data_IF_694756997213
#
_entry.id   IF_694756997213
#
_cell.length_a   1.000
_cell.length_b   1.000
_cell.length_c   1.000
_cell.angle_alpha   90.00
_cell.angle_beta   90.00
_cell.angle_gamma   90.00
#
_symmetry.space_group_name_H-M   'P 1'
#
loop_
_entity.id
_entity.type
_entity.pdbx_description
1 polymer ?
#
# COMPACT_ATOMS: atom_id res chain seq x y z
N UNK A 1 -16.75 -14.22 20.50
CA UNK A 1 -16.47 -14.85 19.11
C UNK A 1 -15.89 -13.63 18.06
N UNK A 2 -15.16 -14.04 17.41
CA UNK A 2 -14.40 -13.34 16.08
C UNK A 2 -15.30 -13.42 15.17
N UNK A 3 -16.27 -12.62 14.71
CA UNK A 3 -17.19 -12.66 13.55
C UNK A 3 -15.94 -12.96 12.40
N UNK A 4 -16.15 -14.08 11.53
CA UNK A 4 -15.45 -14.22 10.01
C UNK A 4 -15.41 -12.58 9.23
N UNK A 5 -14.71 -12.20 9.17
CA UNK A 5 -14.40 -10.72 7.99
C UNK A 5 -15.07 -11.66 6.41
N UNK A 6 -15.17 -13.09 6.36
CA UNK A 6 -15.77 -12.74 5.12
C UNK A 6 -16.67 -14.70 4.92
N UNK A 7 -17.83 -14.48 4.51
CA UNK A 7 -18.34 -16.43 4.57
C UNK A 7 -17.39 -16.89 3.60
N UNK A 8 -17.38 -18.39 5.15
CA UNK A 8 -17.02 -19.34 4.16
C UNK A 8 -17.53 -20.12 2.91
N UNK A 9 -18.35 -19.86 2.50
CA UNK A 9 -19.10 -20.10 1.30
C UNK A 9 -19.06 -19.35 0.30
N UNK A 10 -18.43 -18.18 0.29
CA UNK A 10 -17.77 -17.37 -0.66
C UNK A 10 -16.45 -17.74 -1.63
N UNK A 11 -15.93 -18.47 -0.80
CA UNK A 11 -14.48 -19.41 -1.23
C UNK A 11 -14.87 -20.62 -1.89
N UNK A 12 -14.88 -21.09 -2.94
CA UNK A 12 -15.02 -22.53 -3.74
C UNK A 12 -13.55 -23.00 -3.16
N UNK A 13 -12.70 -22.49 -2.94
CA UNK A 13 -11.43 -23.33 -2.16
C UNK A 13 -11.47 -24.06 -1.39
N UNK A 14 -12.27 -23.04 -0.26
CA UNK A 14 -12.54 -23.78 1.16
C UNK A 14 -13.24 -24.80 1.35
N UNK A 15 -13.94 -25.29 -0.06
CA UNK A 15 -14.70 -26.60 0.05
C UNK A 15 -13.96 -27.96 -0.24
N UNK A 16 -13.09 -27.72 -0.80
CA UNK A 16 -11.80 -28.49 -0.88
C UNK A 16 -10.84 -28.61 0.15
N UNK A 17 -10.04 -27.67 0.47
CA UNK A 17 -8.86 -27.38 1.08
C UNK A 17 -9.08 -26.28 2.33
N UNK A 18 -8.17 -26.90 3.33
CA UNK A 18 -7.85 -25.82 4.21
C UNK A 18 -6.97 -25.03 3.79
N UNK A 19 -6.93 -23.83 3.35
CA UNK A 19 -6.18 -22.32 3.16
C UNK A 19 -5.39 -22.05 3.86
N UNK A 20 -4.53 -22.03 3.90
CA UNK A 20 -3.46 -21.06 5.16
C UNK A 20 -2.19 -20.24 4.69
N UNK A 21 -2.44 -20.26 3.14
CA UNK A 21 -1.05 -19.68 2.30
C UNK A 21 -1.94 -18.20 1.98
N UNK A 22 -2.76 -17.30 3.38
CA UNK A 22 -3.36 -15.81 2.51
C UNK A 22 -1.97 -15.17 2.57
N UNK A 23 -1.26 -15.15 3.80
CA UNK A 23 0.14 -13.96 3.78
C UNK A 23 0.99 -14.47 2.08
N UNK A 24 0.90 -15.31 1.34
CA UNK A 24 1.25 -15.34 -0.11
C UNK A 24 0.30 -14.42 -1.16
N UNK A 25 -0.40 -15.36 -1.48
CA UNK A 25 -1.99 -15.00 -2.46
C UNK A 25 -3.11 -14.72 -1.54
N UNK A 26 -4.14 -14.45 -1.42
CA UNK A 26 -4.88 -14.22 -0.90
C UNK A 26 -6.58 -14.81 -1.61
N UNK A 27 -7.37 -15.22 -1.19
CA UNK A 27 -8.24 -16.02 -1.80
C UNK A 27 -9.22 -15.01 -2.47
N UNK A 28 -9.68 -15.38 -3.40
CA UNK A 28 -10.73 -14.49 -4.28
C UNK A 28 -11.88 -14.93 -4.53
N UNK A 29 -13.02 -14.28 -3.64
CA UNK A 29 -14.03 -14.44 -3.52
C UNK A 29 -14.82 -15.26 -4.75
N UNK A 30 -16.19 -15.21 -5.18
CA UNK A 30 -17.00 -16.00 -5.61
C UNK A 30 -17.17 -14.67 -6.64
N UNK A 31 -17.94 -14.12 -5.85
CA UNK A 31 -18.24 -12.53 -6.85
C UNK A 31 -17.13 -11.56 -7.08
N UNK A 32 -15.89 -11.71 -6.30
CA UNK A 32 -15.52 -11.04 -7.31
C UNK A 32 -14.98 -11.56 -8.42
N UNK A 33 -14.57 -13.16 -8.77
CA UNK A 33 -13.88 -13.46 -9.82
C UNK A 33 -14.88 -13.26 -10.84
N UNK A 34 -16.16 -13.88 -10.58
CA UNK A 34 -17.72 -13.08 -11.51
C UNK A 34 -17.69 -11.52 -11.72
N UNK A 35 -17.31 -11.03 -10.89
CA UNK A 35 -16.49 -9.49 -11.50
C UNK A 35 -15.95 -9.06 -13.00
N UNK A 36 -14.90 -9.94 -12.43
CA UNK A 36 -13.51 -10.33 -13.26
C UNK A 36 -13.79 -11.11 -14.82
N UNK A 37 -14.70 -12.03 -14.50
CA UNK A 37 -14.70 -12.86 -15.93
C UNK A 37 -15.94 -11.85 -16.45
N UNK A 38 -17.37 -10.72 -16.01
CA UNK A 38 -17.94 -10.23 -16.72
C UNK A 38 -16.88 -9.11 -17.58
N UNK A 39 -16.41 -7.99 -16.54
CA UNK A 39 -15.71 -7.29 -17.17
C UNK A 39 -14.98 -7.74 -18.62
N UNK A 40 -14.35 -9.01 -18.84
CA UNK A 40 -13.59 -9.29 -19.36
C UNK A 40 -14.33 -9.66 -20.34
N UNK A 41 -15.70 -10.02 -20.25
CA UNK A 41 -16.42 -10.31 -21.22
C UNK A 41 -16.89 -9.18 -21.92
N UNK A 42 -17.21 -8.28 -21.77
CA UNK A 42 -17.69 -6.76 -22.02
C UNK A 42 -16.56 -6.19 -23.22
N UNK A 43 -15.28 -6.66 -22.22
CA UNK A 43 -14.33 -6.29 -23.50
C UNK A 43 -14.19 -6.77 -24.53
N UNK A 44 -14.49 -8.28 -24.28
CA UNK A 44 -14.17 -8.90 -25.52
C UNK A 44 -14.96 -9.14 -26.49
N UNK A 45 -16.16 -8.42 -26.04
CA UNK A 45 -17.48 -8.41 -27.04
C UNK A 45 -17.51 -7.09 -27.42
N UNK A 46 -17.33 -5.86 -27.07
CA UNK A 46 -17.41 -4.74 -27.62
C UNK A 46 -16.17 -3.76 -27.36
N UNK A 47 -14.90 -4.46 -26.92
CA UNK A 47 -14.04 -3.86 -27.58
C UNK A 47 -13.50 -2.00 -25.62
N UNK A 48 -12.92 -1.18 -26.17
CA UNK A 48 -13.60 -0.55 -25.36
C UNK A 48 -14.84 0.83 -25.68
N UNK A 49 -15.48 0.87 -26.93
CA UNK A 49 -16.71 0.91 -27.45
C UNK A 49 -17.36 2.29 -26.50
N UNK A 50 -17.82 1.41 -25.12
CA UNK A 50 -18.88 1.67 -24.40
C UNK A 50 -17.94 2.44 -23.36
N UNK A 51 -16.71 2.54 -23.28
CA UNK A 51 -16.01 3.06 -22.22
C UNK A 51 -15.25 4.57 -22.63
N UNK A 52 -15.50 5.52 -21.61
CA UNK A 52 -15.40 6.54 -22.34
C UNK A 52 -13.92 6.89 -21.37
N UNK A 53 -13.14 8.19 -21.71
CA UNK A 53 -12.28 8.65 -21.05
C UNK A 53 -12.25 8.73 -19.75
N UNK A 54 -13.51 9.22 -19.23
CA UNK A 54 -14.17 9.24 -17.68
C UNK A 54 -14.62 8.29 -16.76
N UNK A 55 -14.85 6.95 -17.78
CA UNK A 55 -14.83 5.83 -17.03
C UNK A 55 -13.61 4.92 -16.41
N UNK A 56 -12.98 5.38 -17.32
CA UNK A 56 -11.40 4.85 -17.14
C UNK A 56 -11.02 6.06 -15.72
N UNK A 57 -10.82 7.17 -15.68
CA UNK A 57 -10.57 7.76 -14.48
C UNK A 57 -11.70 7.04 -13.16
N UNK A 58 -12.83 6.67 -13.16
CA UNK A 58 -13.43 6.60 -12.66
C UNK A 58 -13.33 5.55 -11.98
N UNK A 59 -11.99 4.04 -12.07
CA UNK A 59 -12.12 3.07 -12.24
C UNK A 59 -11.53 3.30 -10.63
N UNK A 60 -9.88 4.29 -11.12
CA UNK A 60 -9.32 4.65 -9.69
C UNK A 60 -10.02 5.35 -8.38
N UNK A 61 -11.48 6.53 -8.87
CA UNK A 61 -11.64 6.82 -8.12
C UNK A 61 -13.03 6.14 -7.47
N UNK A 62 -13.90 5.08 -7.62
CA UNK A 62 -14.30 4.35 -7.26
C UNK A 62 -13.81 3.61 -6.12
N UNK A 63 -12.25 2.72 -6.23
CA UNK A 63 -11.47 2.36 -5.67
C UNK A 63 -10.99 2.84 -4.64
N UNK A 64 -10.77 4.42 -4.68
CA UNK A 64 -10.20 5.24 -4.05
C UNK A 64 -10.76 5.20 -2.86
N UNK A 65 -12.17 5.90 -3.61
CA UNK A 65 -13.52 6.15 -2.57
C UNK A 65 -14.01 4.91 -1.06
N UNK A 66 -13.33 3.65 -2.05
CA UNK A 66 -13.87 2.56 -1.44
C UNK A 66 -13.07 1.95 0.17
N UNK A 67 -11.39 2.37 -0.57
CA UNK A 67 -10.65 2.50 0.54
C UNK A 67 -10.17 3.30 1.49
N UNK A 68 -10.94 4.73 1.17
CA UNK A 68 -11.06 5.32 2.31
C UNK A 68 -12.11 5.22 3.65
N UNK A 69 -13.13 4.35 2.93
CA UNK A 69 -14.06 4.19 3.82
C UNK A 69 -13.35 2.89 4.78
N UNK A 70 -12.55 2.10 4.45
CA UNK A 70 -12.16 0.79 4.83
C UNK A 70 -11.20 1.19 5.65
N UNK A 71 -10.23 2.59 5.38
CA UNK A 71 -8.95 2.97 6.09
C UNK A 71 -9.28 3.92 7.20
N UNK A 72 -10.40 4.49 6.63
CA UNK A 72 -11.01 5.62 7.75
C UNK A 72 -9.83 7.25 7.08
N UNK A 73 -9.34 7.04 6.34
CA UNK A 73 -8.85 8.35 5.45
C UNK A 73 -9.88 9.01 4.52
N UNK A 74 -8.83 10.13 4.26
CA UNK A 74 -9.21 10.96 3.26
C UNK A 74 -8.45 10.61 2.19
N UNK A 75 -9.28 10.78 0.98
CA UNK A 75 -9.55 10.29 -0.60
C UNK A 75 -8.07 10.95 -1.17
N UNK A 76 -7.78 12.20 -0.55
CA UNK A 76 -6.39 13.48 -0.66
C UNK A 76 -5.39 12.20 -0.62
N UNK A 77 -5.35 11.79 0.54
CA UNK A 77 -3.95 11.38 0.72
C UNK A 77 -3.85 9.54 0.57
N UNK A 78 -4.99 9.42 -0.36
CA UNK A 78 -4.77 7.99 -0.84
C UNK A 78 -4.15 7.67 -2.63
N UNK A 79 -3.40 6.97 -2.92
CA UNK A 79 -3.24 6.86 -4.53
C UNK A 79 -3.26 5.26 -4.31
N UNK A 80 -3.32 5.32 -5.97
CA UNK A 80 -3.87 3.78 -6.45
C UNK A 80 -2.73 3.82 -7.49
N UNK A 81 -1.74 2.07 -6.85
CA UNK A 81 -0.80 2.58 -7.74
C UNK A 81 -0.95 0.88 -8.32
N UNK A 82 0.74 0.28 -9.04
CA UNK A 82 0.31 -1.05 -9.88
C UNK A 82 0.91 -1.73 -8.97
N UNK A 83 1.83 -1.66 -7.73
CA UNK A 83 2.32 -2.44 -6.98
C UNK A 83 2.78 -1.33 -5.88
N UNK A 84 2.83 -2.17 -4.07
CA UNK A 84 3.33 -1.39 -3.28
C UNK A 84 5.27 -1.04 -3.49
N UNK A 85 5.86 -1.76 -4.52
CA UNK A 85 6.94 -1.80 -4.89
C UNK A 85 7.26 0.05 -5.43
N UNK A 86 6.48 0.12 -6.06
CA UNK A 86 6.50 1.38 -7.43
C UNK A 86 6.54 2.55 -6.21
N UNK A 87 6.13 2.90 -4.81
CA UNK A 87 5.88 3.84 -3.81
C UNK A 87 7.09 3.53 -3.16
N UNK A 88 7.29 2.73 -2.76
CA UNK A 88 8.67 2.62 -1.85
C UNK A 88 10.02 2.49 -2.53
N UNK A 89 10.37 2.18 -4.04
CA UNK A 89 11.02 2.74 -4.33
C UNK A 89 11.40 4.34 -4.63
N UNK A 90 10.33 5.01 -4.16
CA UNK A 90 10.56 6.36 -4.50
C UNK A 90 10.66 6.77 -3.16
N UNK A 91 10.38 6.47 -2.03
CA UNK A 91 10.06 7.06 -0.89
C UNK A 91 11.39 7.38 0.03
N UNK A 92 12.58 6.80 -0.62
CA UNK A 92 13.96 7.64 0.19
C UNK A 92 14.62 8.00 -0.46
N UNK A 93 14.13 9.39 -1.95
CA UNK A 93 14.35 10.03 -2.68
C UNK A 93 12.94 10.99 -2.43
N UNK A 94 12.49 10.88 -1.67
CA UNK A 94 11.16 11.54 -1.58
C UNK A 94 10.72 12.31 -0.07
N UNK A 95 11.76 11.35 0.73
CA UNK A 95 11.32 11.72 2.06
C UNK A 95 12.00 12.86 2.53
N UNK A 96 11.93 13.88 3.60
CA UNK A 96 12.81 14.81 4.00
C UNK A 96 13.78 14.20 5.02
N UNK A 97 14.88 13.50 4.61
CA UNK A 97 15.91 12.57 5.24
C UNK A 97 16.72 14.25 6.36
N UNK A 98 16.28 13.70 7.49
CA UNK A 98 17.20 14.78 8.55
C UNK A 98 18.98 14.55 8.41
N UNK A 99 19.73 15.09 8.45
CA UNK A 99 21.19 14.86 8.80
C UNK A 99 20.92 13.61 9.67
N UNK A 100 22.15 12.85 9.47
CA UNK A 100 22.18 11.54 9.82
C UNK A 100 22.82 10.25 9.25
N UNK A 101 23.21 9.37 10.02
CA UNK A 101 24.26 8.28 9.50
C UNK A 101 23.38 6.46 9.20
N UNK A 102 21.99 6.14 9.32
CA UNK A 102 21.18 5.27 9.44
C UNK A 102 20.04 5.17 9.22
N UNK A 103 19.82 4.27 8.44
CA UNK A 103 18.10 4.00 8.23
C UNK A 103 17.84 2.71 9.30
N UNK A 104 16.98 2.67 9.79
CA UNK A 104 16.59 1.44 10.59
C UNK A 104 15.04 0.73 10.09
N UNK A 105 15.78 -0.66 9.61
CA UNK A 105 15.09 -1.64 8.82
C UNK A 105 14.90 -2.62 9.65
N UNK A 106 13.61 -3.84 9.31
CA UNK A 106 14.14 -5.25 10.11
C UNK A 106 14.27 -6.44 9.47
N UNK A 107 14.88 -7.10 9.57
CA UNK A 107 16.28 -8.34 8.84
C UNK A 107 15.32 -9.15 8.14
N UNK A 108 13.98 -9.54 8.68
CA UNK A 108 12.95 -10.81 8.26
C UNK A 108 12.17 -10.12 7.25
N UNK A 109 11.41 -8.40 7.05
CA UNK A 109 10.76 -8.00 6.43
C UNK A 109 10.99 -8.07 5.05
N UNK A 110 9.94 -8.09 4.29
CA UNK A 110 9.96 -8.53 2.83
C UNK A 110 10.89 -7.68 2.19
N UNK A 111 11.47 -8.00 1.15
CA UNK A 111 12.71 -7.19 0.22
C UNK A 111 12.32 -5.98 -0.52
N UNK A 112 10.73 -5.95 -0.69
CA UNK A 112 10.46 -4.54 -1.27
C UNK A 112 10.78 -3.36 -0.06
N UNK A 113 10.37 -3.68 1.00
CA UNK A 113 10.95 -2.68 1.78
C UNK A 113 12.18 -2.08 2.05
N UNK A 114 13.39 -3.23 1.92
CA UNK A 114 14.62 -2.69 2.46
C UNK A 114 15.68 -2.76 1.10
N UNK A 115 14.85 -3.25 -0.05
CA UNK A 115 15.92 -3.46 -1.05
C UNK A 115 16.08 -1.94 -1.56
N UNK A 116 14.93 -0.88 -1.68
CA UNK A 116 15.27 0.49 -2.33
C UNK A 116 16.51 1.53 -0.85
N UNK A 117 15.93 0.93 0.32
CA UNK A 117 16.90 1.80 1.14
C UNK A 117 18.34 1.02 0.97
N UNK A 118 18.50 0.08 0.60
CA UNK A 118 20.04 -0.89 0.81
C UNK A 118 20.34 0.11 -0.44
N UNK A 119 19.78 0.23 -1.75
CA UNK A 119 20.45 1.28 -3.16
C UNK A 119 20.87 2.52 -2.60
N UNK A 120 19.23 3.10 -2.04
CA UNK A 120 19.50 4.31 -1.63
C UNK A 120 21.02 4.72 -0.57
N UNK A 121 21.37 4.03 0.58
CA UNK A 121 22.22 3.99 1.68
C UNK A 121 23.37 3.59 0.62
N UNK A 122 23.72 2.57 0.36
CA UNK A 122 25.02 2.98 -0.44
C UNK A 122 25.30 3.77 -1.30
N UNK A 123 24.35 4.47 -2.32
CA UNK A 123 24.93 5.69 -3.22
C UNK A 123 24.93 7.33 -2.38
N UNK A 124 24.33 7.03 -1.06
CA UNK A 124 24.30 8.20 -0.03
C UNK A 124 24.99 8.08 1.05
N UNK A 125 26.00 6.88 1.46
CA UNK A 125 26.70 7.19 2.15
C UNK A 125 25.80 6.83 3.65
N UNK A 126 24.79 6.35 3.77
CA UNK A 126 24.22 5.76 4.95
C UNK A 126 24.34 4.12 5.01
N UNK A 127 24.00 4.19 6.29
CA UNK A 127 24.26 3.05 7.42
C UNK A 127 22.79 1.79 7.17
N UNK A 128 22.36 0.90 6.29
CA UNK A 128 21.13 -0.02 6.45
C UNK A 128 21.48 -0.65 8.05
N UNK A 129 20.82 -0.43 8.74
CA UNK A 129 20.73 -0.76 10.62
C UNK A 129 19.68 -2.02 10.50
N UNK A 130 19.65 -3.09 10.42
CA UNK A 130 19.02 -4.57 10.15
C UNK A 130 18.95 -4.60 12.01
N UNK A 131 17.33 -4.58 12.46
CA UNK A 131 16.97 -5.21 13.50
C UNK A 131 16.80 -6.76 13.41
N UNK A 132 17.22 -7.55 14.05
CA UNK A 132 16.94 -8.99 13.58
C UNK A 132 15.53 -9.60 14.69
N UNK A 133 14.87 -10.52 14.29
CA UNK A 133 13.52 -10.54 14.82
C UNK A 133 14.08 -12.08 16.06
N UNK A 134 13.67 -11.42 17.06
CA UNK A 134 13.56 -12.90 18.23
C UNK A 134 12.40 -13.27 18.62
N UNK A 135 11.88 -13.68 18.20
CA UNK A 135 10.39 -14.34 18.37
C UNK A 135 10.21 -14.49 20.02
N UNK A 136 11.36 -14.70 20.93
CA UNK A 136 10.93 -14.60 22.36
C UNK A 136 11.52 -12.75 23.00
N UNK A 137 11.66 -11.85 22.13
CA UNK A 137 11.29 -10.54 22.05
C UNK A 137 10.29 -9.62 21.44
N UNK A 138 9.76 -8.61 22.02
CA UNK A 138 8.71 -7.80 21.39
C UNK A 138 9.66 -6.95 20.32
N UNK A 139 9.14 -7.11 19.11
CA UNK A 139 9.97 -6.81 18.13
C UNK A 139 9.60 -4.88 17.97
N UNK A 140 9.00 -4.81 18.42
CA UNK A 140 9.03 -2.82 18.76
C UNK A 140 10.02 -2.32 19.28
N UNK A 141 9.98 -3.39 20.50
CA UNK A 141 10.92 -3.12 21.52
C UNK A 141 12.75 -2.91 21.29
N UNK A 142 12.99 -3.73 20.88
CA UNK A 142 14.48 -4.24 19.68
C UNK A 142 14.50 -3.25 18.67
N UNK A 143 13.60 -2.60 17.78
CA UNK A 143 13.28 -1.47 17.21
C UNK A 143 13.57 -0.36 17.62
N UNK A 144 12.85 -0.27 18.93
CA UNK A 144 13.27 1.00 19.37
C UNK A 144 14.50 1.37 20.28
N UNK A 145 15.34 0.24 20.86
CA UNK A 145 16.30 0.36 21.48
C UNK A 145 17.72 0.94 20.04
N UNK A 146 17.20 0.95 18.95
CA UNK A 146 17.94 1.46 17.94
C UNK A 146 17.62 2.31 17.11
N UNK A 147 16.93 3.27 17.53
CA UNK A 147 16.36 4.55 17.41
C UNK A 147 16.93 5.45 18.46
N UNK A 148 18.09 6.40 17.38
CA UNK A 148 18.54 7.49 18.08
C UNK A 148 18.67 8.63 17.28
N UNK A 149 19.75 9.64 17.49
CA UNK A 149 19.65 11.11 17.00
C UNK A 149 20.38 10.88 15.51
N UNK A 150 20.82 10.04 15.23
CA UNK A 150 21.54 9.43 13.53
C UNK A 150 20.52 8.44 12.73
N UNK A 151 19.44 8.23 13.13
CA UNK A 151 18.22 7.64 12.52
C UNK A 151 17.78 8.71 11.57
N UNK A 152 17.94 8.46 10.68
CA UNK A 152 17.15 9.14 9.46
C UNK A 152 16.33 8.53 9.02
N UNK A 153 15.69 7.57 8.93
CA UNK A 153 14.38 6.77 8.54
C UNK A 153 13.97 5.29 9.45
N UNK A 154 12.73 4.87 9.45
CA UNK A 154 12.58 3.57 10.11
C UNK A 154 11.47 3.02 9.07
N UNK A 155 11.70 2.20 8.57
CA UNK A 155 10.82 1.42 7.49
C UNK A 155 10.24 -0.04 7.92
N UNK A 156 8.99 -0.45 8.00
CA UNK A 156 8.71 -1.55 8.69
C UNK A 156 7.37 -2.10 7.88
N UNK A 157 6.97 -2.78 8.22
CA UNK A 157 5.86 -4.18 7.85
C UNK A 157 5.18 -4.09 9.65
N UNK A 158 4.07 -3.55 8.98
CA UNK A 158 3.32 -3.29 10.49
C UNK A 158 2.82 -5.53 11.29
N UNK A 159 2.66 -5.91 10.14
CA UNK A 159 2.67 -7.89 10.61
C UNK A 159 3.85 -8.07 9.76
N UNK A 160 4.81 -8.92 10.36
CA UNK A 160 6.38 -10.36 9.29
C UNK A 160 5.25 -10.59 8.72
N UNK A 161 5.85 -10.94 7.05
CA UNK A 161 4.74 -11.30 6.58
C UNK A 161 5.69 -13.44 6.47
N UNK A 162 7.02 -13.84 7.06
CA UNK A 162 7.40 -15.20 7.87
C UNK A 162 6.83 -15.26 8.81
N UNK A 163 6.84 -14.59 10.15
CA UNK A 163 6.42 -15.09 11.33
C UNK A 163 5.21 -14.88 11.95
N UNK A 164 4.43 -13.30 11.23
CA UNK A 164 2.76 -12.99 11.81
C UNK A 164 3.87 -12.02 12.63
N UNK A 165 4.59 -11.67 13.14
CA UNK A 165 4.92 -10.50 14.50
C UNK A 165 4.37 -9.57 14.22
N UNK A 166 4.12 -8.68 15.07
CA UNK A 166 3.06 -7.19 14.71
C UNK A 166 4.04 -6.57 15.71
N UNK A 167 4.29 -5.51 15.02
CA UNK A 167 4.80 -4.30 16.12
C UNK A 167 3.18 -3.48 16.52
N UNK A 168 4.21 -2.30 17.46
CA UNK A 168 3.08 -1.44 17.82
C UNK A 168 3.55 -0.35 17.53
N UNK A 169 2.63 0.31 16.32
CA UNK A 169 2.66 1.46 15.80
C UNK A 169 2.38 2.86 16.27
N UNK A 170 1.86 2.30 17.84
CA UNK A 170 1.76 3.76 18.64
C UNK A 170 2.64 4.32 19.12
N UNK A 171 4.02 3.26 19.83
CA UNK A 171 4.72 2.92 20.75
C UNK A 171 5.99 3.09 19.25
N UNK A 172 5.89 2.99 17.97
CA UNK A 172 7.24 3.49 17.09
C UNK A 172 6.62 4.95 16.32
N UNK A 173 5.31 5.52 16.27
CA UNK A 173 5.14 7.06 15.94
C UNK A 173 5.50 7.71 16.87
N UNK A 174 4.84 7.16 18.21
CA UNK A 174 5.36 8.06 19.64
C UNK A 174 6.96 8.25 19.40
N UNK A 175 7.94 7.87 19.29
CA UNK A 175 9.74 7.83 19.16
C UNK A 175 9.94 8.70 17.29
N UNK A 176 9.15 8.23 16.37
CA UNK A 176 9.52 8.81 15.15
C UNK A 176 9.19 10.12 15.16
N UNK A 177 8.01 10.69 15.78
CA UNK A 177 7.60 12.17 16.07
C UNK A 177 8.62 13.34 16.81
N UNK A 178 8.79 12.26 18.20
CA UNK A 178 9.58 12.64 19.06
C UNK A 178 11.05 13.25 18.15
N UNK A 179 11.50 12.02 17.43
CA UNK A 179 13.08 12.87 17.17
C UNK A 179 12.84 13.24 15.50
N UNK A 180 11.58 13.47 15.06
CA UNK A 180 11.33 14.14 13.46
C UNK A 180 11.84 13.21 12.63
N UNK A 181 12.06 11.84 12.50
CA UNK A 181 11.91 10.69 11.83
C UNK A 181 10.60 10.43 10.82
N UNK A 182 11.46 10.46 9.43
CA UNK A 182 10.39 9.81 8.50
C UNK A 182 9.69 8.01 9.14
N UNK A 183 8.34 7.90 8.90
CA UNK A 183 8.01 6.53 9.51
C UNK A 183 7.15 5.85 8.07
N UNK A 184 8.23 5.22 8.07
CA UNK A 184 7.44 3.92 6.53
C UNK A 184 6.48 3.20 7.04
N UNK A 185 5.40 2.13 6.92
CA UNK A 185 4.65 1.47 7.34
C UNK A 185 4.22 0.41 5.91
N UNK A 186 4.72 -0.62 5.70
CA UNK A 186 3.71 -1.88 5.05
C UNK A 186 2.70 -2.36 6.23
N UNK A 187 1.42 -2.31 5.14
CA UNK A 187 0.45 -2.88 6.03
C UNK A 187 0.06 -3.86 4.94
N UNK A 188 0.60 -4.52 4.14
CA UNK A 188 0.50 -5.90 3.08
C UNK A 188 0.08 -7.28 3.79
N UNK A 189 0.04 -7.38 5.03
CA UNK A 189 0.03 -8.39 5.75
C UNK A 189 -0.93 -8.00 6.82
N UNK A 190 -1.96 -6.67 7.40
CA UNK A 190 -2.65 -6.18 7.83
C UNK A 190 -3.92 -5.77 7.32
N UNK A 191 -3.86 -4.66 6.09
CA UNK A 191 -4.72 -4.55 5.47
C UNK A 191 -5.66 -5.56 4.75
N UNK A 192 -6.88 -5.91 5.66
CA UNK A 192 -7.61 -6.74 5.31
C UNK A 192 -7.80 -7.84 6.50
N UNK A 193 -6.87 -8.11 7.25
CA UNK A 193 -6.68 -9.39 8.15
C UNK A 193 -7.06 -8.74 9.56
N UNK A 194 -6.75 -7.30 9.74
CA UNK A 194 -6.77 -6.83 11.28
C UNK A 194 -7.67 -5.34 10.52
N UNK A 195 -8.72 -5.33 11.32
CA UNK A 195 -9.23 -3.57 11.89
C UNK A 195 -7.82 -2.46 11.49
N UNK A 196 -7.77 -1.79 11.04
CA UNK A 196 -6.61 -0.82 10.57
C UNK A 196 -7.54 0.59 10.09
N UNK A 197 -7.18 1.84 11.02
CA UNK A 197 -7.70 2.84 11.11
C UNK A 197 -6.31 4.35 10.93
N UNK A 198 -6.17 4.69 9.17
CA UNK A 198 -5.21 5.17 9.58
C UNK A 198 -5.55 6.42 10.37
N UNK A 199 -6.40 7.24 10.61
CA UNK A 199 -6.56 8.03 11.31
C UNK A 199 -5.63 8.37 12.20
N UNK A 200 -5.66 7.21 13.15
CA UNK A 200 -5.14 6.86 14.59
C UNK A 200 -3.51 6.86 14.69
N UNK A 201 -2.86 6.74 13.13
CA UNK A 201 -1.84 6.26 12.45
C UNK A 201 -1.31 7.51 12.27
N UNK A 202 0.12 8.13 13.20
CA UNK A 202 0.88 9.35 12.38
C UNK A 202 2.31 8.36 11.59
N UNK A 203 2.10 8.80 10.12
CA UNK A 203 3.15 7.78 9.38
C UNK A 203 3.23 8.96 8.82
N UNK A 204 4.60 9.05 7.32
CA UNK A 204 4.59 9.42 6.31
C UNK A 204 4.54 8.99 5.29
N UNK A 205 3.89 7.66 4.98
CA UNK A 205 3.83 6.70 4.00
C UNK A 205 3.17 5.34 4.38
N UNK A 206 2.20 5.14 3.52
CA UNK A 206 1.64 3.23 4.54
C UNK A 206 1.28 3.18 3.42
N UNK A 207 2.26 1.70 2.74
CA UNK A 207 1.49 0.69 1.76
C UNK A 207 1.10 -0.98 1.99
N UNK A 208 0.10 -1.23 0.98
CA UNK A 208 -0.90 -2.17 1.12
C UNK A 208 -0.61 -2.70 -0.25
N UNK A 209 -0.59 -4.17 -0.36
CA UNK A 209 -0.72 -4.65 -2.33
C UNK A 209 -1.81 -5.38 -2.08
N UNK A 210 -2.91 -5.47 -3.16
CA UNK A 210 -4.49 -5.64 -3.14
C UNK A 210 -4.72 -7.12 -3.34
N UNK A 211 -3.84 -8.04 -3.54
CA UNK A 211 -3.78 -9.61 -3.57
C UNK A 211 -3.67 -9.95 -2.92
N UNK A 212 -3.54 -9.92 -1.78
CA UNK A 212 -3.34 -10.83 -0.60
C UNK A 212 -4.34 -11.03 0.34
N UNK A 213 -4.37 -9.97 1.64
CA UNK A 213 -5.86 -9.79 2.34
C UNK A 213 -6.86 -9.18 2.49
N UNK A 214 -7.02 -8.50 0.95
CA UNK A 214 -7.66 -7.52 0.42
C UNK A 214 -8.43 -8.19 -0.61
N UNK A 215 -7.93 -9.29 -1.26
CA UNK A 215 -8.57 -10.68 -1.77
C UNK A 215 -8.84 -10.07 -3.09
N UNK A 216 -8.54 -8.82 -3.84
CA UNK A 216 -8.29 -8.39 -5.10
C UNK A 216 -6.97 -9.31 -5.82
N UNK A 217 -6.84 -9.05 -7.63
CA UNK A 217 -6.19 -9.85 -8.35
C UNK A 217 -4.84 -9.11 -8.53
N UNK A 218 -3.50 -9.15 -8.64
CA UNK A 218 -2.76 -8.54 -8.74
C UNK A 218 -2.37 -7.80 -9.70
N UNK A 219 -1.07 -6.48 -8.94
CA UNK A 219 -1.43 -5.18 -10.36
C UNK A 219 -1.90 -4.72 -9.94
N UNK A 220 -2.51 -4.04 -8.54
CA UNK A 220 -3.19 -3.17 -8.14
C UNK A 220 -2.33 -3.10 -6.27
N UNK A 221 -2.03 -1.38 -6.23
CA UNK A 221 -1.45 -1.40 -4.30
C UNK A 221 -2.27 -0.29 -3.86
N UNK A 222 -2.12 -0.03 -2.85
CA UNK A 222 -2.51 1.05 -2.07
C UNK A 222 -1.75 1.97 -1.37
N UNK A 223 -1.53 3.11 -1.51
CA UNK A 223 -0.75 4.40 -0.48
C UNK A 223 -1.41 5.15 0.00
N UNK A 224 -1.03 5.37 1.57
CA UNK A 224 -1.46 6.50 2.36
C UNK A 224 -0.38 7.23 1.89
N UNK A 225 -0.16 8.64 2.15
CA UNK A 225 0.53 9.14 2.09
C UNK A 225 0.07 10.58 2.97
N UNK A 226 1.36 11.00 3.90
CA UNK A 226 0.90 12.28 4.49
C UNK A 226 0.84 13.42 3.93
N UNK A 227 0.46 14.34 4.75
CA UNK A 227 0.15 15.92 3.82
C UNK A 227 1.75 16.74 2.99
N UNK A 228 2.62 16.05 4.03
CA UNK A 228 4.00 16.80 3.29
C UNK A 228 4.16 16.05 1.91
N UNK A 229 4.12 14.72 1.75
CA UNK A 229 4.40 13.76 0.77
C UNK A 229 3.62 14.10 -0.36
N UNK A 230 2.01 14.18 -0.31
CA UNK A 230 1.23 14.59 -1.24
C UNK A 230 1.25 16.25 -2.11
N UNK A 231 2.00 16.58 -1.78
CA UNK A 231 2.49 18.01 -2.62
C UNK A 231 4.03 17.93 -3.01
N UNK A 232 4.22 16.81 -3.05
CA UNK A 232 5.61 16.63 -3.50
C UNK A 232 5.31 15.92 -5.23
N UNK A 233 6.16 16.55 -6.03
CA UNK A 233 6.35 15.94 -7.67
C UNK A 233 7.25 14.61 -7.31
N UNK A 234 6.43 13.64 -7.63
CA UNK A 234 6.80 12.06 -7.71
C UNK A 234 7.81 11.97 -8.22
N UNK A 235 8.88 11.29 -7.88
CA UNK A 235 10.27 11.18 -9.12
C UNK A 235 10.21 10.23 -10.09
N UNK A 236 9.03 9.41 -10.60
CA UNK A 236 8.42 9.21 -12.05
C UNK A 236 6.73 9.54 -12.07
N UNK A 237 6.68 10.95 -12.51
CA UNK A 237 5.07 11.43 -13.08
C UNK A 237 4.68 10.69 -13.83
N UNK A 238 3.55 10.29 -14.09
CA UNK A 238 2.98 9.78 -15.32
C UNK A 238 1.76 10.47 -15.34
N UNK A 239 1.51 10.10 -16.77
CA UNK A 239 0.01 10.45 -17.61
C UNK A 239 -1.35 10.68 -16.77
N UNK A 240 -1.41 9.35 -15.94
CA UNK A 240 -2.81 9.20 -15.32
C UNK A 240 -2.45 10.19 -13.63
N UNK A 241 -1.34 10.38 -13.42
CA UNK A 241 -1.10 11.47 -12.28
C UNK A 241 -1.32 12.80 -12.45
N UNK A 242 -1.55 13.21 -13.90
CA UNK A 242 -2.06 14.49 -14.19
C UNK A 242 -3.12 15.13 -13.69
N UNK A 243 -3.56 16.14 -13.72
CA UNK A 243 -4.36 16.87 -13.24
C UNK A 243 -5.97 16.84 -14.24
N UNK A 244 -6.02 16.59 -15.67
CA UNK A 244 -6.81 16.09 -16.94
C UNK A 244 -5.88 15.26 -17.52
N UNK A 245 -5.66 13.59 -17.10
CA UNK A 245 -5.17 12.74 -17.74
C UNK A 245 -5.32 12.94 -19.31
N UNK A 246 -6.00 12.99 -19.87
CA UNK A 246 -6.60 13.17 -21.12
C UNK A 246 -6.19 14.52 -22.13
N UNK A 247 -6.02 15.29 -21.20
CA UNK A 247 -5.40 16.72 -22.00
C UNK A 247 -3.86 16.77 -22.07
N UNK A 248 -3.42 16.34 -23.79
CA UNK A 248 -2.27 15.67 -24.18
C UNK A 248 -1.57 16.89 -24.12
N UNK A 249 -2.00 18.33 -24.02
CA UNK A 249 -1.33 19.61 -24.13
C UNK A 249 0.44 19.28 -22.61
N UNK A 250 1.41 19.34 -23.64
CA UNK A 250 2.38 19.25 -23.23
C UNK A 250 3.74 20.21 -22.70
N UNK A 251 2.94 21.74 -22.40
CA UNK A 251 3.99 22.96 -22.33
C UNK A 251 4.79 22.99 -20.88
N UNK A 252 3.29 22.32 -19.91
CA UNK A 252 3.84 21.79 -18.88
C UNK A 252 3.69 20.86 -17.99
N UNK A 253 4.57 20.74 -16.85
CA UNK A 253 3.59 19.35 -16.25
C UNK A 253 2.80 20.09 -15.20
N UNK A 254 1.88 19.49 -15.06
CA UNK A 254 0.25 19.66 -14.53
C UNK A 254 -0.16 18.57 -13.84
N UNK A 255 0.32 17.98 -12.87
CA UNK A 255 0.37 17.60 -11.78
C UNK A 255 -1.64 17.46 -10.85
N UNK A 256 -1.90 16.06 -11.32
CA UNK A 256 -3.25 16.39 -9.62
C UNK A 256 -2.55 16.78 -8.29
N UNK A 257 -3.95 16.95 -7.57
CA UNK A 257 -3.55 17.44 -6.50
C UNK A 257 -3.65 16.44 -5.64
N UNK A 258 -3.27 16.47 -4.85
CA UNK A 258 -3.07 15.04 -3.26
C UNK A 258 -2.70 13.85 -4.11
N UNK A 259 -2.66 13.12 -3.43
CA UNK A 259 -1.79 11.09 -3.44
C UNK A 259 -2.23 10.91 -5.20
N UNK A 260 -3.31 11.48 -5.68
CA UNK A 260 -3.52 10.67 -7.10
C UNK A 260 -2.69 11.25 -7.96
N UNK A 261 -1.71 12.14 -8.10
CA UNK A 261 -0.27 12.63 -8.72
C UNK A 261 0.73 11.35 -8.99
N UNK A 262 0.72 10.32 -7.86
CA UNK A 262 1.52 9.40 -7.20
C UNK A 262 0.97 8.01 -8.68
N UNK A 263 -0.25 8.38 -9.13
CA UNK A 263 -0.94 7.15 -10.42
C UNK A 263 0.35 7.46 -11.36
N UNK A 264 0.72 6.31 -11.63
CA UNK A 264 1.55 6.55 -13.18
C UNK A 264 1.01 6.04 -14.58
N UNK A 265 0.25 5.29 -14.61
CA UNK A 265 -0.21 5.02 -15.14
C UNK A 265 -1.81 4.41 -16.22
N UNK A 266 -2.03 4.00 -16.97
CA UNK A 266 -3.22 2.82 -16.97
C UNK A 266 -2.76 1.57 -16.46
N UNK A 267 -3.57 1.22 -15.61
CA UNK A 267 -3.07 0.05 -14.93
C UNK A 267 -4.36 -1.28 -14.98
N UNK A 268 -4.23 -2.56 -14.89
CA UNK A 268 -5.41 -3.40 -15.17
C UNK A 268 -6.43 -3.21 -14.79
N UNK A 269 -7.79 -2.38 -15.21
CA UNK A 269 -8.71 -2.13 -14.96
C UNK A 269 -9.81 -3.40 -14.24
N UNK A 270 -9.32 -4.50 -14.75
CA UNK A 270 -9.89 -5.74 -14.15
C UNK A 270 -9.45 -6.00 -12.43
N UNK A 271 -8.28 -5.74 -12.59
CA UNK A 271 -7.51 -5.75 -11.22
C UNK A 271 -8.32 -4.79 -10.46
N UNK A 272 -8.46 -3.74 -10.69
CA UNK A 272 -8.96 -2.19 -10.12
C UNK A 272 -10.73 -2.69 -9.45
N UNK A 273 -11.00 -3.12 -10.71
CA UNK A 273 -12.79 -3.50 -10.56
C UNK A 273 -12.51 -4.61 -9.79
N UNK A 274 -12.10 -5.84 -9.63
CA UNK A 274 -11.87 -7.03 -8.89
C UNK A 274 -11.21 -6.38 -7.21
N UNK A 275 -10.49 -5.90 -6.76
CA UNK A 275 -10.37 -4.95 -5.71
C UNK A 275 -11.21 -4.46 -4.85
N UNK A 276 -11.83 -3.42 -6.08
CA UNK A 276 -13.31 -2.53 -5.12
C UNK A 276 -14.19 -3.48 -5.02
N UNK A 277 -14.24 -4.33 -5.30
CA UNK A 277 -15.55 -5.78 -5.43
C UNK A 277 -15.33 -6.22 -3.97
N UNK A 278 -14.32 -6.76 -4.18
CA UNK A 278 -13.58 -7.17 -2.39
C UNK A 278 -13.45 -6.93 -1.39
N UNK A 279 -12.91 -5.37 -1.71
CA UNK A 279 -13.29 -4.18 -0.19
C UNK A 279 -14.35 -4.61 -0.21
N UNK A 280 -15.59 -4.24 -1.01
CA UNK A 280 -17.08 -3.80 -0.24
C UNK A 280 -17.31 -5.08 -0.19
N UNK A 281 -17.31 -6.14 0.00
CA UNK A 281 -17.79 -7.60 0.17
C UNK A 281 -17.13 -7.39 1.40
N UNK A 282 -15.76 -7.28 1.74
CA UNK A 282 -15.02 -7.06 3.13
C UNK A 282 -15.92 -6.27 4.19
N UNK A 283 -16.18 -5.09 3.74
CA UNK A 283 -16.66 -3.57 4.51
C UNK A 283 -18.01 -4.15 4.90
N UNK A 284 -18.37 -5.10 4.26
CA UNK A 284 -20.25 -5.31 5.02
C UNK A 284 -20.31 -6.00 5.89
N UNK A 285 -19.46 -6.62 6.64
CA UNK A 285 -18.72 -7.44 7.94
C UNK A 285 -18.20 -6.79 9.24
#
# INVERSE_FOLDING_TARGET
MINSLSLRSNYKTLKKFTYLNQASLGLVSEKTATSMIEFLNEIAKHGNAHMSDQDEVNFFQTLRNTCCRLFNCNSRNLAILSSASELLNQLPYLLDLKKGSKVVLVKSDFPALFRPWQAFSEKNKLKTHFVDENLNVDLTSSIIEIIDNETVAVVVSYIQYATGSRVDLKRLQKITKKLNIPFVIDVTQAAGAIPLDISKIECDAMVCSGYKWLGGHGGVAIAYLSDNLINKTPLMPGWMGAKNPFNINNDKLDLALGAKRYTQSTMSYISLKSLNVSIKELSLI
#
